data_IF_487367267201
#
_entry.id   IF_487367267201
#
_cell.length_a   1.000
_cell.length_b   1.000
_cell.length_c   1.000
_cell.angle_alpha   90.00
_cell.angle_beta   90.00
_cell.angle_gamma   90.00
#
_symmetry.space_group_name_H-M   'P 1'
#
loop_
_entity.id
_entity.type
_entity.pdbx_description
1 polymer ?
#
# COMPACT_ATOMS: atom_id res chain seq x y z
N UNK A 1 -2.20 -4.53 18.26
CA UNK A 1 -3.00 -5.59 17.60
C UNK A 1 -3.87 -4.95 16.22
N UNK A 2 -3.73 -6.14 14.75
CA UNK A 2 -4.90 -5.62 14.63
C UNK A 2 -6.35 -6.76 15.11
N UNK A 3 -7.59 -6.00 14.80
CA UNK A 3 -8.61 -7.16 15.23
C UNK A 3 -9.42 -7.54 14.51
N UNK A 4 -10.01 -8.74 14.77
CA UNK A 4 -10.41 -9.74 13.39
C UNK A 4 -11.42 -8.72 12.35
N UNK A 5 -12.29 -7.90 13.11
CA UNK A 5 -13.26 -6.68 12.33
C UNK A 5 -12.51 -5.54 11.56
N UNK A 6 -11.06 -5.56 11.57
CA UNK A 6 -10.11 -4.78 10.54
C UNK A 6 -9.66 -5.39 9.47
N UNK A 7 -9.47 -6.98 9.77
CA UNK A 7 -9.32 -7.67 8.56
C UNK A 7 -10.62 -7.87 7.76
N UNK A 8 -11.49 -8.68 8.29
CA UNK A 8 -12.77 -9.14 7.92
C UNK A 8 -13.29 -7.05 7.19
N UNK A 9 -13.03 -6.47 7.47
CA UNK A 9 -13.35 -4.81 6.87
C UNK A 9 -12.69 -4.94 5.58
N UNK A 10 -11.55 -5.47 5.61
CA UNK A 10 -10.60 -5.11 4.05
C UNK A 10 -10.69 -6.30 3.03
N UNK A 11 -11.32 -7.34 3.64
CA UNK A 11 -12.02 -8.15 2.91
C UNK A 11 -13.29 -7.58 1.75
N UNK A 12 -14.10 -6.56 2.49
CA UNK A 12 -14.97 -5.76 1.95
C UNK A 12 -14.67 -4.93 1.16
N UNK A 13 -13.12 -4.18 1.19
CA UNK A 13 -12.87 -3.10 0.36
C UNK A 13 -13.70 -2.01 -0.09
N UNK A 14 -14.56 -1.37 1.63
CA UNK A 14 -14.63 -0.03 1.25
C UNK A 14 -14.63 0.79 0.61
N UNK A 15 -15.55 1.29 -0.05
CA UNK A 15 -15.22 2.35 -0.94
C UNK A 15 -15.15 3.66 -0.35
N UNK A 16 -14.38 4.53 -1.15
CA UNK A 16 -13.71 5.84 -0.80
C UNK A 16 -14.74 6.89 0.01
N UNK A 17 -14.56 7.72 0.88
CA UNK A 17 -15.11 8.36 1.70
C UNK A 17 -15.88 9.53 0.41
N UNK A 18 -16.92 10.09 0.31
CA UNK A 18 -17.18 11.27 -0.65
C UNK A 18 -15.98 12.01 -1.14
N UNK A 19 -15.56 12.60 -2.41
CA UNK A 19 -14.63 13.34 -3.02
C UNK A 19 -13.03 12.94 -2.43
N UNK A 20 -13.00 11.49 -2.25
CA UNK A 20 -11.67 10.95 -2.01
C UNK A 20 -11.63 9.85 -3.08
N UNK A 21 -10.01 9.38 -2.91
CA UNK A 21 -9.52 8.16 -3.66
C UNK A 21 -9.44 7.50 -2.71
N UNK A 22 -9.10 6.07 -2.88
CA UNK A 22 -8.89 4.86 -1.72
C UNK A 22 -7.78 3.99 -2.45
N UNK A 23 -6.39 4.78 -1.36
CA UNK A 23 -5.09 3.77 -2.25
C UNK A 23 -4.90 2.26 -1.26
N UNK A 24 -4.97 1.47 -1.58
CA UNK A 24 -4.64 0.09 -0.73
C UNK A 24 -2.83 0.01 -1.83
N UNK A 25 -2.48 -0.06 -0.55
CA UNK A 25 -0.94 -0.62 -0.54
C UNK A 25 -0.58 -1.98 0.44
N UNK A 26 -0.46 -2.87 -0.48
CA UNK A 26 -0.33 -4.23 0.08
C UNK A 26 1.49 -5.12 -0.12
N UNK A 27 1.56 -5.54 0.84
CA UNK A 27 3.40 -6.28 0.58
C UNK A 27 2.90 -8.26 0.42
N UNK A 28 2.72 -8.84 -0.47
CA UNK A 28 2.80 -10.16 -1.07
C UNK A 28 4.01 -10.92 -1.17
N UNK A 29 4.72 -10.22 -0.68
CA UNK A 29 6.23 -10.66 -1.03
C UNK A 29 6.79 -12.06 0.20
N UNK A 30 7.82 -13.22 0.13
CA UNK A 30 8.20 -13.57 1.07
C UNK A 30 8.41 -13.02 2.70
N UNK A 31 8.11 -13.91 3.76
CA UNK A 31 8.37 -13.32 5.02
C UNK A 31 10.49 -12.72 4.76
N UNK A 32 10.16 -11.41 5.14
CA UNK A 32 11.83 -10.67 5.58
C UNK A 32 11.40 -9.86 6.67
N UNK A 33 12.21 -9.85 7.98
CA UNK A 33 12.16 -8.87 8.87
C UNK A 33 12.55 -7.52 8.84
N UNK A 34 11.90 -6.96 7.30
CA UNK A 34 11.95 -5.71 7.01
C UNK A 34 10.68 -4.71 7.14
N UNK A 35 10.73 -3.46 7.35
CA UNK A 35 10.02 -2.77 7.53
C UNK A 35 10.25 -1.96 6.24
N UNK A 36 9.08 -1.73 5.45
CA UNK A 36 9.27 -0.91 4.34
C UNK A 36 7.87 0.70 4.47
N UNK A 37 8.77 2.12 4.37
CA UNK A 37 7.96 2.75 4.57
C UNK A 37 6.91 3.68 2.90
N UNK A 38 5.88 3.51 2.83
CA UNK A 38 5.34 4.27 1.34
C UNK A 38 5.42 5.69 1.78
N UNK A 39 5.90 6.81 0.66
CA UNK A 39 5.66 7.88 0.85
C UNK A 39 4.67 8.61 -0.04
N UNK A 40 3.90 9.40 -0.01
CA UNK A 40 3.30 10.24 -1.30
C UNK A 40 4.44 12.19 -1.44
N UNK A 41 5.46 11.77 -2.12
CA UNK A 41 5.90 12.99 -2.00
C UNK A 41 6.84 12.60 -0.72
N UNK A 42 6.64 13.54 0.11
CA UNK A 42 7.49 13.61 1.75
C UNK A 42 6.30 13.29 2.63
N UNK A 43 4.90 13.10 2.49
CA UNK A 43 4.58 12.42 3.32
C UNK A 43 4.40 11.24 3.72
N UNK A 44 4.52 10.29 4.67
CA UNK A 44 4.26 8.94 5.30
C UNK A 44 3.16 8.57 4.64
N UNK A 45 2.70 7.31 4.58
CA UNK A 45 1.28 7.08 3.95
C UNK A 45 1.09 5.91 4.50
N UNK A 46 1.99 5.00 4.31
CA UNK A 46 1.62 3.64 5.52
C UNK A 46 3.34 2.92 5.42
N UNK A 47 3.30 2.15 6.28
CA UNK A 47 4.44 1.23 6.73
C UNK A 47 3.96 -0.61 6.92
N UNK A 48 4.70 -1.21 5.81
CA UNK A 48 3.95 -2.56 5.55
C UNK A 48 5.21 -3.22 6.45
N UNK A 49 5.46 -4.36 7.23
CA UNK A 49 5.72 -4.97 7.76
C UNK A 49 5.47 -6.71 6.49
N UNK A 50 5.76 -7.28 6.76
CA UNK A 50 6.02 -8.98 5.87
C UNK A 50 4.39 -9.20 5.94
N UNK A 51 3.78 -9.33 4.30
CA UNK A 51 2.17 -10.00 4.75
C UNK A 51 1.54 -9.20 5.18
N UNK A 52 1.29 -7.95 4.99
CA UNK A 52 0.62 -6.75 5.48
C UNK A 52 0.39 -5.74 4.69
N UNK A 53 -1.07 -5.50 4.81
CA UNK A 53 -1.41 -4.08 3.57
C UNK A 53 -2.20 -2.83 4.77
N UNK A 54 -2.05 -1.72 4.05
CA UNK A 54 -2.91 -0.65 4.61
C UNK A 54 -3.53 -0.09 3.62
N UNK A 55 -4.75 0.49 3.55
CA UNK A 55 -5.37 1.70 2.79
C UNK A 55 -5.05 2.88 3.65
N UNK A 56 -5.34 4.01 2.76
CA UNK A 56 -5.17 5.40 2.55
C UNK A 56 -6.26 6.01 2.18
N UNK A 57 -7.07 7.03 2.47
CA UNK A 57 -7.73 7.78 1.92
C UNK A 57 -6.89 9.08 1.28
N UNK A 58 -6.71 9.11 -0.45
CA UNK A 58 -6.11 10.66 -1.10
C UNK A 58 -7.30 12.00 -1.44
N UNK A 59 -7.20 12.75 -1.17
CA UNK A 59 -7.62 13.61 -2.48
C UNK A 59 -7.04 13.39 -3.85
N UNK A 60 -8.19 13.44 -4.67
CA UNK A 60 -8.11 13.39 -6.65
C UNK A 60 -6.95 14.21 -6.77
N UNK A 61 -6.36 13.96 -7.58
CA UNK A 61 -4.94 14.54 -7.91
C UNK A 61 -3.66 13.45 -8.42
N UNK A 62 -2.60 13.81 -8.41
CA UNK A 62 -1.23 13.28 -9.16
C UNK A 62 -0.50 13.04 -7.67
N UNK A 63 -0.23 11.85 -7.44
CA UNK A 63 0.66 11.34 -6.45
C UNK A 63 2.44 10.71 -6.96
N UNK A 64 3.33 11.36 -6.41
CA UNK A 64 4.54 10.81 -6.62
C UNK A 64 4.88 9.58 -5.30
N UNK A 65 4.99 8.57 -5.76
CA UNK A 65 4.66 7.33 -4.36
C UNK A 65 5.98 6.67 -4.57
N UNK A 66 7.20 6.57 -3.43
CA UNK A 66 8.22 6.27 -3.19
C UNK A 66 8.11 4.94 -2.14
N UNK A 67 9.22 4.03 -1.88
CA UNK A 67 9.02 3.22 -0.99
C UNK A 67 10.53 3.75 -0.50
N UNK A 68 10.82 3.21 1.35
CA UNK A 68 11.94 3.77 1.38
C UNK A 68 12.09 2.73 2.94
N UNK A 69 13.35 2.73 3.06
CA UNK A 69 13.75 1.31 3.79
C UNK A 69 14.89 0.33 4.12
N UNK A 70 15.17 0.58 2.73
CA UNK A 70 16.56 -0.28 2.26
C UNK A 70 17.50 0.57 1.98
N UNK A 71 18.82 0.15 1.38
CA UNK A 71 19.69 0.15 1.32
C UNK A 71 20.08 1.51 -0.19
N UNK A 72 19.38 0.95 -1.46
CA UNK A 72 19.32 1.74 -2.85
C UNK A 72 18.27 2.71 -2.56
N UNK A 73 18.22 4.10 -3.15
CA UNK A 73 16.94 4.79 -3.60
C UNK A 73 16.17 3.76 -4.91
N UNK A 74 14.64 3.86 -4.31
CA UNK A 74 13.80 3.00 -5.40
C UNK A 74 13.17 4.13 -6.30
N UNK A 75 12.99 3.36 -7.90
CA UNK A 75 12.42 4.34 -8.91
C UNK A 75 10.77 5.16 -8.11
N UNK A 76 10.50 5.75 -8.05
CA UNK A 76 8.53 6.44 -7.89
C UNK A 76 7.69 5.55 -8.82
N UNK A 77 6.66 5.90 -8.18
CA UNK A 77 5.54 5.73 -8.92
C UNK A 77 4.76 6.48 -8.57
N UNK A 78 3.97 7.20 -9.98
CA UNK A 78 2.92 8.15 -10.47
C UNK A 78 1.77 8.09 -10.71
N UNK A 79 0.91 8.31 -10.06
CA UNK A 79 -0.35 7.71 -9.69
C UNK A 79 -1.51 8.95 -10.00
N UNK A 80 -2.44 8.71 -10.75
CA UNK A 80 -3.34 9.74 -10.79
C UNK A 80 -4.57 9.54 -10.60
N UNK A 81 -5.15 9.90 -9.22
CA UNK A 81 -6.48 9.35 -8.65
C UNK A 81 -7.63 10.53 -9.12
N UNK A 82 -8.53 9.39 -9.18
CA UNK A 82 -10.03 10.36 -9.20
C UNK A 82 -11.02 10.05 -8.05
N UNK A 83 -11.72 10.71 -7.89
CA UNK A 83 -13.01 11.12 -6.64
C UNK A 83 -13.44 9.63 -7.27
N UNK A 84 -13.65 8.63 -6.03
CA UNK A 84 -14.34 7.97 -6.12
C UNK A 84 -13.93 6.56 -6.62
N UNK A 85 -12.55 6.83 -6.61
CA UNK A 85 -11.67 5.47 -7.43
C UNK A 85 -10.88 4.96 -6.16
N UNK A 86 -10.45 3.54 -6.92
CA UNK A 86 -9.78 2.44 -5.57
C UNK A 86 -8.65 2.17 -6.38
N UNK A 87 -7.29 2.23 -6.25
CA UNK A 87 -6.01 1.38 -6.55
C UNK A 87 -5.34 1.09 -5.60
N UNK A 88 -4.61 0.02 -6.26
CA UNK A 88 -3.97 -0.88 -6.12
C UNK A 88 -2.55 -0.54 -5.91
N UNK A 89 -1.77 -0.99 -5.04
CA UNK A 89 -0.15 -1.05 -5.38
C UNK A 89 0.50 -2.52 -4.56
N UNK A 90 1.47 -3.10 -4.95
CA UNK A 90 1.93 -3.82 -4.82
C UNK A 90 3.14 -3.47 -4.32
N UNK A 91 3.98 -3.67 -2.68
CA UNK A 91 5.08 -3.39 -2.76
C UNK A 91 5.43 -4.66 -2.45
N UNK A 92 6.48 -4.50 -3.68
CA UNK A 92 7.31 -5.61 -3.63
C UNK A 92 9.10 -5.52 -3.02
N UNK A 93 10.18 -6.85 -2.93
CA UNK A 93 11.11 -6.32 -2.32
C UNK A 93 11.88 -7.16 -3.78
N UNK A 94 13.15 -6.32 -4.21
CA UNK A 94 14.63 -6.61 -4.57
C UNK A 94 15.52 -6.88 -3.89
N UNK A 95 15.72 -8.42 -3.27
CA UNK A 95 16.14 -8.75 -2.32
C UNK A 95 17.72 -8.65 -2.61
N UNK A 96 18.38 -8.60 -3.48
CA UNK A 96 19.71 -8.78 -3.99
C UNK A 96 20.46 -7.30 -3.60
N UNK A 97 19.57 -6.07 -3.74
CA UNK A 97 19.42 -4.97 -3.60
C UNK A 97 19.30 -3.93 -1.98
N UNK A 98 18.43 -4.81 -1.12
CA UNK A 98 17.99 -4.64 0.05
C UNK A 98 17.19 -3.53 -0.63
N UNK A 99 16.29 -3.06 -1.91
CA UNK A 99 15.34 -2.24 -2.57
C UNK A 99 13.64 -2.80 -2.53
N UNK A 100 13.07 -1.94 -2.26
CA UNK A 100 11.71 -1.96 -2.77
C UNK A 100 11.33 -1.51 -3.73
N UNK A 101 10.05 -2.06 -4.03
CA UNK A 101 9.33 -1.89 -5.93
C UNK A 101 8.10 -1.10 -5.48
N UNK A 102 7.12 -0.46 -6.31
CA UNK A 102 6.03 0.12 -5.99
C UNK A 102 5.56 -0.35 -7.44
N UNK A 103 4.27 -1.37 -7.68
CA UNK A 103 3.76 -1.57 -8.59
C UNK A 103 2.74 -1.52 -8.79
N UNK A 104 1.77 -0.55 -9.60
CA UNK A 104 0.19 -0.85 -9.56
C UNK A 104 -0.17 -2.37 -10.65
N UNK A 105 -1.49 -2.73 -9.47
CA UNK A 105 -2.11 -3.73 -10.12
C UNK A 105 -3.29 -3.82 -10.19
N UNK A 106 -3.92 -4.31 -10.86
CA UNK A 106 -5.37 -4.86 -11.02
C UNK A 106 -6.13 -5.21 -10.04
N UNK A 107 -7.84 -4.76 -9.63
CA UNK A 107 -8.51 -5.12 -8.57
C UNK A 107 -8.33 -6.40 -8.29
N UNK A 108 -7.94 -7.38 -9.15
CA UNK A 108 -8.08 -8.84 -8.64
C UNK A 108 -6.91 -9.22 -7.94
N UNK A 109 -5.92 -8.71 -8.83
CA UNK A 109 -4.13 -9.40 -8.28
C UNK A 109 -4.16 -8.42 -6.57
N UNK A 110 -4.85 -6.93 -6.68
CA UNK A 110 -4.91 -6.29 -5.87
C UNK A 110 -6.04 -6.89 -4.01
N UNK A 111 -7.11 -7.48 -4.70
CA UNK A 111 -7.85 -7.92 -3.68
C UNK A 111 -7.25 -9.61 -3.01
N UNK A 112 -6.61 -10.11 -3.88
CA UNK A 112 -5.95 -11.37 -3.51
C UNK A 112 -4.31 -11.10 -2.77
N UNK A 113 -3.65 -10.21 -3.11
CA UNK A 113 -2.67 -9.62 -1.91
C UNK A 113 -3.43 -9.15 -0.66
N UNK A 114 -4.37 -8.60 -0.42
CA UNK A 114 -4.82 -7.89 0.97
C UNK A 114 -5.76 -8.99 1.79
N UNK A 115 -5.90 -10.19 0.78
CA UNK A 115 -6.95 -11.18 1.16
C UNK A 115 -5.84 -11.93 1.68
N UNK A 116 -4.51 -12.36 1.52
CA UNK A 116 -3.60 -13.25 1.74
C UNK A 116 -2.34 -12.40 2.99
N UNK A 117 -2.58 -10.90 3.40
CA UNK A 117 -2.23 -10.24 4.65
C UNK A 117 -2.78 -9.56 5.34
N UNK A 118 -2.55 -9.18 6.84
CA UNK A 118 -2.74 -8.24 7.72
C UNK A 118 -2.75 -6.83 7.92
N UNK A 119 -4.00 -6.23 8.28
CA UNK A 119 -4.43 -4.71 8.05
C UNK A 119 -2.93 -4.10 9.19
N UNK A 120 -2.50 -3.22 8.69
CA UNK A 120 -1.76 -2.17 9.35
C UNK A 120 -2.79 -0.77 9.77
N UNK A 121 -2.94 -0.51 11.09
CA UNK A 121 -3.26 0.97 11.38
C UNK A 121 -2.37 1.87 10.79
N UNK A 122 -3.32 2.47 9.79
CA UNK A 122 -2.94 3.56 8.99
C UNK A 122 -2.44 4.96 10.35
N UNK A 123 -1.23 5.10 10.16
CA UNK A 123 -0.56 6.52 10.98
C UNK A 123 -1.19 7.75 10.68
N UNK A 124 -2.29 8.34 11.63
CA UNK A 124 -3.17 9.58 11.36
C UNK A 124 -1.64 10.28 11.70
#
# INVERSE_FOLDING_TARGET
MSDAASDAAGRQLAAPSPGKAALYVFRADKPQPIVWTVLAGRTTISQLGTMSWSRVELLPGQYDLRCVGGREATPSLVLNLAAGETRYVDLGTEWWKIACTLNEVDAAAGRAGIAAGKRVLELN
#
